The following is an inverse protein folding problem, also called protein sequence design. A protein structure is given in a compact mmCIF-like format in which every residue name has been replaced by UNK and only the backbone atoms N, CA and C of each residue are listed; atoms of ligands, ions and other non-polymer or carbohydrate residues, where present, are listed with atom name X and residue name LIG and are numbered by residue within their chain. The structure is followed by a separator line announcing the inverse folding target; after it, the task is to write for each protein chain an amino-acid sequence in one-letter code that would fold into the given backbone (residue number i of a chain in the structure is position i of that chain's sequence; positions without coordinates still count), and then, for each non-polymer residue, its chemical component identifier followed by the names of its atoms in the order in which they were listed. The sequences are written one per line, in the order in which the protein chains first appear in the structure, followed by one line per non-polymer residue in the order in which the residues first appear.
data_IF_231676691290
#
_entry.id   IF_231676691290
#
_cell.length_a   1.000
_cell.length_b   1.000
_cell.length_c   1.000
_cell.angle_alpha   90.00
_cell.angle_beta   90.00
_cell.angle_gamma   90.00
#
_symmetry.space_group_name_H-M   'P 1'
#
loop_
_entity.id
_entity.type
_entity.pdbx_description
1 polymer ?
#
# COMPACT_ATOMS: atom_id res chain seq x y z
N UNK A 1 2.81 17.20 8.22
CA UNK A 1 3.44 17.69 6.46
C UNK A 1 3.88 16.09 6.72
N UNK A 2 3.64 16.09 5.50
CA UNK A 2 4.58 14.13 4.68
C UNK A 2 5.98 14.97 4.66
N UNK A 3 7.15 13.62 4.84
CA UNK A 3 8.64 14.16 4.55
C UNK A 3 8.54 14.86 3.10
N UNK A 4 8.18 14.33 2.58
CA UNK A 4 8.41 14.93 0.76
C UNK A 4 7.00 15.06 -0.03
N UNK A 5 6.34 16.60 0.25
CA UNK A 5 5.40 16.73 -0.10
C UNK A 5 5.26 17.44 -1.31
N UNK A 6 4.62 17.24 -2.66
CA UNK A 6 4.43 15.85 -3.21
C UNK A 6 5.84 15.63 -3.41
N UNK A 7 5.81 14.15 -3.42
CA UNK A 7 7.00 13.52 -4.38
C UNK A 7 6.85 13.91 -5.72
N UNK A 8 8.30 14.06 -6.53
CA UNK A 8 8.40 14.12 -7.96
C UNK A 8 7.89 13.17 -8.49
N UNK A 9 7.73 11.75 -7.91
CA UNK A 9 7.00 10.81 -8.26
C UNK A 9 7.15 9.91 -7.41
N UNK A 10 5.53 9.17 -7.41
CA UNK A 10 5.47 7.83 -6.48
C UNK A 10 4.99 6.43 -7.17
N UNK A 11 5.90 5.43 -6.75
CA UNK A 11 4.94 4.14 -7.32
C UNK A 11 4.64 3.36 -6.05
N UNK A 12 3.80 2.81 -5.93
CA UNK A 12 3.45 1.67 -4.80
C UNK A 12 3.92 0.37 -5.63
N UNK A 13 4.38 -0.57 -5.11
CA UNK A 13 4.90 -1.97 -5.62
C UNK A 13 3.66 -2.63 -4.90
N UNK A 14 3.74 -4.23 -5.34
CA UNK A 14 3.18 -5.68 -4.96
C UNK A 14 4.76 -6.49 -4.21
N UNK A 15 4.82 -6.13 -3.06
CA UNK A 15 6.04 -6.94 -2.46
C UNK A 15 6.10 -7.89 -1.36
N UNK A 16 4.52 -8.52 -1.19
CA UNK A 16 4.20 -9.07 -0.07
C UNK A 16 3.38 -10.32 -0.77
N UNK A 17 3.88 -11.53 -1.45
CA UNK A 17 2.68 -12.47 -1.84
C UNK A 17 1.39 -12.87 -0.92
N UNK A 18 2.19 -12.88 0.10
CA UNK A 18 0.75 -13.12 0.89
C UNK A 18 -0.38 -12.36 0.84
N UNK A 19 -0.17 -10.99 1.28
CA UNK A 19 -1.72 -10.12 1.18
C UNK A 19 -2.23 -10.36 -0.16
N UNK A 20 -1.29 -10.45 -1.48
CA UNK A 20 -1.97 -10.55 -3.22
C UNK A 20 -3.12 -12.16 -2.74
N UNK A 21 -2.28 -13.24 -2.02
CA UNK A 21 -3.34 -13.91 -1.72
C UNK A 21 -4.46 -13.87 -1.38
N UNK A 22 -4.41 -13.06 0.13
CA UNK A 22 -5.16 -12.62 0.72
C UNK A 22 -6.40 -11.91 0.48
N UNK A 23 -5.81 -10.70 -0.34
CA UNK A 23 -6.58 -10.26 -1.04
C UNK A 23 -7.46 -10.88 -1.78
N UNK A 24 -6.85 -11.61 -2.93
CA UNK A 24 -7.61 -12.45 -3.83
C UNK A 24 -9.00 -13.42 -3.55
N UNK A 25 -8.51 -13.92 -2.33
CA UNK A 25 -9.71 -14.57 -1.56
C UNK A 25 -10.15 -14.31 -0.97
N UNK A 26 -10.36 -12.64 0.01
CA UNK A 26 -11.43 -11.98 0.42
C UNK A 26 -12.71 -10.97 -0.68
N UNK A 27 -11.77 -10.95 -1.67
CA UNK A 27 -12.48 -10.28 -2.98
C UNK A 27 -13.12 -11.55 -3.41
N UNK A 28 -13.19 -12.78 -3.84
CA UNK A 28 -14.21 -14.27 -4.21
C UNK A 28 -15.02 -14.11 -2.57
N UNK A 29 -14.67 -14.09 -1.85
CA UNK A 29 -15.70 -14.35 -0.32
C UNK A 29 -16.07 -13.20 -0.54
N UNK A 30 -16.18 -11.72 -0.58
CA UNK A 30 -17.27 -10.70 -0.47
C UNK A 30 -17.89 -10.93 -1.69
N UNK A 31 -17.46 -11.01 -2.85
CA UNK A 31 -18.28 -11.55 -3.94
C UNK A 31 -19.72 -12.88 -4.24
N UNK A 32 -19.09 -13.85 -3.25
CA UNK A 32 -19.75 -15.08 -2.96
C UNK A 32 -20.96 -14.67 -2.21
N UNK A 33 -20.98 -13.60 -0.64
CA UNK A 33 -21.49 -13.48 -0.25
C UNK A 33 -23.16 -12.42 -0.23
N UNK A 34 -22.73 -12.58 -1.70
CA UNK A 34 -23.58 -11.28 -2.63
C UNK A 34 -24.49 -12.32 -3.35
N UNK A 35 -24.34 -13.82 -2.91
CA UNK A 35 -25.56 -14.64 -3.89
C UNK A 35 -26.29 -15.66 -2.98
N UNK A 36 -27.49 -16.24 -3.45
CA UNK A 36 -28.00 -17.06 -2.86
C UNK A 36 -27.83 -18.23 -2.06
N UNK A 37 -26.71 -18.53 -2.85
CA UNK A 37 -25.84 -19.78 -1.90
C UNK A 37 -24.23 -19.41 -1.92
N UNK A 38 -23.98 -18.99 -0.97
CA UNK A 38 -22.44 -18.02 -0.81
C UNK A 38 -21.14 -19.44 -1.11
N UNK A 39 -21.58 -20.44 -0.06
CA UNK A 39 -20.63 -21.43 -0.14
C UNK A 39 -20.26 -22.63 -1.25
N UNK A 40 -21.12 -22.78 -2.28
CA UNK A 40 -21.21 -23.69 -3.74
C UNK A 40 -21.12 -22.60 -4.42
N UNK A 41 -21.05 -21.06 -4.36
CA UNK A 41 -20.73 -19.97 -5.40
C UNK A 41 -19.27 -19.45 -5.28
N UNK A 42 -18.54 -19.50 -4.06
CA UNK A 42 -17.32 -19.73 -3.99
C UNK A 42 -16.57 -21.06 -4.33
N UNK A 43 -16.84 -22.28 -3.92
CA UNK A 43 -16.40 -23.53 -4.39
C UNK A 43 -16.17 -23.60 -6.17
N UNK A 44 -17.43 -23.05 -6.93
CA UNK A 44 -17.52 -22.75 -8.49
C UNK A 44 -16.41 -21.85 -8.77
N UNK A 45 -15.73 -20.79 -7.76
CA UNK A 45 -15.17 -20.23 -8.44
C UNK A 45 -13.29 -20.43 -9.06
N UNK A 46 -13.07 -19.80 -10.57
CA UNK A 46 -11.90 -20.09 -11.05
C UNK A 46 -11.14 -19.42 -10.25
N UNK A 47 -9.74 -19.39 -9.76
CA UNK A 47 -8.93 -19.10 -9.43
C UNK A 47 -7.68 -18.52 -10.51
N UNK A 48 -8.11 -18.98 -12.03
CA UNK A 48 -6.44 -18.91 -12.93
C UNK A 48 -6.36 -17.32 -13.04
N UNK A 49 -6.98 -16.53 -13.03
CA UNK A 49 -6.82 -15.13 -13.13
C UNK A 49 -5.85 -14.61 -11.63
N UNK A 50 -5.79 -15.05 -10.75
CA UNK A 50 -5.15 -15.01 -9.70
C UNK A 50 -4.11 -15.42 -9.27
N UNK A 51 -3.94 -16.77 -9.95
CA UNK A 51 -2.56 -17.83 -10.46
C UNK A 51 -1.86 -17.20 -11.08
N UNK A 52 -2.28 -16.25 -11.99
CA UNK A 52 -1.47 -15.43 -13.39
C UNK A 52 -0.81 -14.16 -12.90
N UNK A 53 -1.78 -13.58 -11.72
CA UNK A 53 -0.46 -12.34 -11.40
C UNK A 53 0.42 -12.89 -10.13
N UNK A 54 0.13 -13.92 -9.45
CA UNK A 54 1.03 -14.84 -8.69
C UNK A 54 2.04 -15.24 -9.63
N UNK A 55 2.10 -15.81 -10.82
CA UNK A 55 3.22 -15.99 -11.81
C UNK A 55 4.19 -14.69 -12.27
N UNK A 56 3.32 -13.38 -12.37
CA UNK A 56 3.80 -12.85 -12.75
C UNK A 56 4.20 -11.68 -11.62
N UNK A 57 3.85 -11.53 -10.49
CA UNK A 57 4.61 -11.34 -9.27
C UNK A 57 6.16 -11.96 -8.86
N UNK A 58 6.11 -13.22 -9.18
CA UNK A 58 6.90 -14.17 -8.84
C UNK A 58 8.09 -13.81 -9.88
N UNK A 59 7.67 -13.53 -10.95
CA UNK A 59 8.92 -13.20 -12.16
C UNK A 59 9.35 -12.01 -12.17
N UNK A 60 8.59 -11.08 -11.24
CA UNK A 60 9.61 -9.29 -11.58
C UNK A 60 8.67 -8.95 -10.55
N UNK A 61 8.82 -7.68 -9.93
CA UNK A 61 8.16 -6.71 -9.56
C UNK A 61 7.10 -6.16 -9.99
N UNK A 62 6.05 -6.08 -9.44
CA UNK A 62 4.89 -4.74 -10.40
C UNK A 62 4.46 -4.08 -9.52
N UNK A 63 4.13 -2.57 -9.98
CA UNK A 63 3.68 -1.61 -9.74
C UNK A 63 2.54 -1.01 -9.97
N UNK A 64 1.82 0.64 -9.51
CA UNK A 64 1.61 1.13 -10.55
C UNK A 64 2.04 2.72 -9.91
N UNK A 65 1.43 3.44 -10.89
CA UNK A 65 1.93 5.05 -10.13
C UNK A 65 0.62 5.62 -9.52
N UNK A 66 1.15 6.04 -8.14
CA UNK A 66 0.16 6.56 -7.63
C UNK A 66 0.10 8.48 -7.77
N UNK A 67 -1.84 8.86 -7.30
CA UNK A 67 -1.03 10.24 -7.42
C UNK A 67 -0.79 10.71 -6.57
N UNK A 68 0.84 11.22 -7.06
CA UNK A 68 1.84 12.27 -6.08
C UNK A 68 1.20 13.66 -5.04
N UNK A 69 -0.29 14.38 -5.82
CA UNK A 69 -0.85 15.17 -4.96
C UNK A 69 -1.57 14.91 -4.34
N UNK A 70 -2.25 13.79 -4.02
CA UNK A 70 -2.69 13.17 -2.96
C UNK A 70 -2.33 12.66 -1.58
N UNK A 71 -0.77 13.14 -2.03
CA UNK A 71 -0.16 12.85 -0.57
C UNK A 71 -0.23 13.81 0.66
N UNK A 72 -0.86 13.53 1.42
CA UNK A 72 -0.93 13.98 3.25
C UNK A 72 0.27 13.58 4.52
N UNK A 73 0.02 13.81 5.05
CA UNK A 73 1.20 13.73 6.49
C UNK A 73 0.32 13.47 7.48
N UNK A 74 1.46 13.18 8.42
CA UNK A 74 0.58 13.42 10.11
C UNK A 74 -0.22 14.56 10.33
N UNK A 75 -1.03 14.26 11.02
CA UNK A 75 -1.77 15.68 11.34
C UNK A 75 -2.48 15.79 10.46
N UNK A 76 -2.61 15.29 9.16
CA UNK A 76 -3.60 16.19 8.18
C UNK A 76 -4.77 15.19 7.76
N UNK A 77 -6.12 15.80 7.98
CA UNK A 77 -7.14 14.73 8.04
C UNK A 77 -7.36 13.83 6.58
N UNK A 78 -7.43 12.85 7.09
CA UNK A 78 -8.10 12.05 5.54
C UNK A 78 -9.39 12.37 5.15
N UNK A 79 -9.74 13.14 4.31
CA UNK A 79 -11.09 12.98 3.66
C UNK A 79 -11.98 11.94 3.24
N UNK A 80 -13.43 11.21 3.67
CA UNK A 80 -13.98 10.41 3.05
C UNK A 80 -14.23 10.85 1.67
N UNK A 81 -14.14 9.97 0.53
CA UNK A 81 -14.28 10.53 -0.53
C UNK A 81 -15.82 9.85 -1.09
N UNK A 82 -16.50 10.63 -1.43
CA UNK A 82 -18.22 11.03 -1.90
C UNK A 82 -18.51 9.64 -2.30
N UNK A 83 -17.60 9.08 -3.18
CA UNK A 83 -17.81 8.30 -4.13
C UNK A 83 -17.67 6.42 -3.24
N UNK A 84 -17.27 6.35 -2.20
CA UNK A 84 -16.91 5.58 -1.72
C UNK A 84 -17.66 4.58 -0.04
N UNK A 85 -18.34 3.64 -0.05
CA UNK A 85 -19.03 3.09 1.05
C UNK A 85 -18.25 1.77 2.16
N UNK A 86 -16.89 1.35 1.46
CA UNK A 86 -16.17 0.73 1.95
C UNK A 86 -14.48 1.46 1.76
N UNK A 87 -13.83 2.29 2.91
CA UNK A 87 -12.70 2.39 2.97
C UNK A 87 -11.55 1.59 3.67
N UNK A 88 -11.11 1.47 3.50
CA UNK A 88 -9.94 0.57 3.79
C UNK A 88 -7.80 1.16 3.99
N UNK A 89 -7.94 0.60 5.26
CA UNK A 89 -6.41 1.47 5.46
C UNK A 89 -5.41 0.02 4.74
N UNK A 90 -3.86 0.73 4.34
CA UNK A 90 -3.29 -0.37 3.90
C UNK A 90 -1.75 0.06 4.56
N UNK A 91 -1.56 -1.12 5.37
CA UNK A 91 -0.20 -0.79 6.31
C UNK A 91 1.21 -1.18 5.45
N UNK A 92 1.68 -0.67 5.47
CA UNK A 92 3.34 -0.17 3.84
C UNK A 92 4.27 0.45 4.93
N UNK A 93 4.99 0.24 4.34
CA UNK A 93 6.23 1.35 4.67
C UNK A 93 6.75 1.51 3.15
N UNK A 94 7.82 2.69 2.88
CA UNK A 94 8.47 3.15 1.60
C UNK A 94 9.69 3.55 1.59
N UNK A 95 10.47 3.52 0.31
CA UNK A 95 12.04 4.76 0.46
C UNK A 95 11.72 5.70 -0.14
N UNK A 96 12.35 6.70 0.28
CA UNK A 96 12.89 7.65 -0.92
C UNK A 96 14.06 7.18 -1.59
N UNK A 97 13.98 8.13 -2.74
CA UNK A 97 15.33 8.04 -3.58
C UNK A 97 16.00 9.78 -2.82
N UNK A 98 17.49 8.94 -2.76
CA UNK A 98 18.16 10.31 -2.45
C UNK A 98 18.95 10.66 -3.16
N UNK A 99 19.85 9.59 -4.53
CA UNK A 99 20.80 10.20 -5.34
C UNK A 99 19.91 9.72 -6.63
N UNK A 100 20.37 10.79 -7.77
CA UNK A 100 20.04 10.20 -9.07
C UNK A 100 21.01 8.91 -9.73
N UNK A 101 19.98 8.46 -10.36
CA UNK A 101 20.06 7.09 -11.41
C UNK A 101 19.63 6.90 -12.33
N UNK A 102 20.02 5.73 -13.12
CA UNK A 102 19.55 5.04 -14.30
C UNK A 102 20.29 3.85 -14.20
N UNK A 103 19.53 2.78 -14.50
CA UNK A 103 20.00 1.65 -15.33
C UNK A 103 21.01 0.50 -13.73
N UNK A 104 20.38 1.25 -11.89
CA UNK A 104 20.85 1.23 -11.31
C UNK A 104 21.04 -0.56 -10.63
N UNK A 105 22.51 -1.14 -10.96
CA UNK A 105 22.10 -2.60 -10.64
C UNK A 105 21.93 -3.06 -8.72
N UNK A 106 20.94 -3.80 -8.83
CA UNK A 106 20.71 -4.34 -7.36
C UNK A 106 21.35 -4.30 -6.11
N UNK A 107 23.09 -4.35 -6.33
CA UNK A 107 24.09 -3.96 -5.43
C UNK A 107 24.05 -2.70 -4.95
N UNK A 108 24.29 -2.31 -5.80
CA UNK A 108 24.17 -0.49 -6.06
C UNK A 108 22.79 0.26 -5.49
N UNK A 109 21.92 -0.55 -5.44
CA UNK A 109 20.47 0.16 -5.53
C UNK A 109 20.58 0.99 -3.92
N UNK A 110 21.00 0.19 -2.46
CA UNK A 110 20.93 0.59 -1.49
C UNK A 110 21.46 1.93 -1.51
N UNK A 111 22.55 2.17 -1.97
CA UNK A 111 23.14 3.27 -2.29
C UNK A 111 22.14 4.64 -2.26
N UNK A 112 21.21 4.25 -3.05
CA UNK A 112 20.40 5.40 -3.57
C UNK A 112 19.22 5.64 -2.67
N UNK A 113 18.79 5.34 -1.58
CA UNK A 113 18.09 4.99 -1.17
C UNK A 113 18.84 6.26 0.19
N UNK A 114 17.61 7.26 0.50
CA UNK A 114 17.97 7.95 1.15
C UNK A 114 17.17 7.76 2.98
N UNK A 115 16.31 7.17 2.91
CA UNK A 115 15.28 6.88 4.08
C UNK A 115 14.31 6.20 3.77
N UNK A 116 13.51 6.12 5.12
CA UNK A 116 12.61 5.00 4.89
C UNK A 116 11.36 5.94 5.46
N UNK A 117 10.00 5.70 5.66
CA UNK A 117 9.01 6.20 5.98
C UNK A 117 8.01 5.51 6.34
N UNK A 118 6.65 5.03 6.79
CA UNK A 118 5.39 4.79 6.69
C UNK A 118 4.38 4.93 5.89
N UNK A 119 4.26 4.18 5.23
CA UNK A 119 2.98 4.90 4.09
C UNK A 119 1.35 4.10 4.71
N UNK A 120 0.39 4.97 4.66
CA UNK A 120 -0.66 4.39 4.89
C UNK A 120 -1.61 5.08 3.00
N UNK A 121 -1.91 3.69 2.57
CA UNK A 121 -2.30 3.72 1.13
C UNK A 121 -3.78 3.28 1.11
N UNK A 122 -4.57 4.78 1.41
CA UNK A 122 -6.07 4.55 1.70
C UNK A 122 -6.86 3.60 0.21
N UNK A 123 -7.28 3.24 0.34
CA UNK A 123 -8.12 2.45 -0.64
C UNK A 123 -9.52 2.40 -0.38
N UNK A 124 -10.70 2.97 -1.23
CA UNK A 124 -12.08 3.11 -1.61
C UNK A 124 -12.46 1.50 -2.40
N UNK A 125 -12.71 0.26 -1.48
CA UNK A 125 -12.99 -0.92 -2.00
C UNK A 125 -13.53 -1.23 -2.71
N UNK A 126 -14.70 -0.69 -2.69
CA UNK A 126 -15.69 -0.65 -3.75
C UNK A 126 -15.71 -0.10 -4.82
N UNK A 127 -15.03 1.29 -4.90
CA UNK A 127 -14.85 1.04 -6.20
C UNK A 127 -13.42 0.64 -6.96
N UNK A 128 -12.67 -0.02 -5.95
CA UNK A 128 -11.54 -1.09 -6.77
C UNK A 128 -11.98 -2.25 -7.39
N UNK A 129 -13.18 -2.64 -6.59
CA UNK A 129 -13.60 -4.07 -7.36
C UNK A 129 -14.04 -3.53 -8.61
N UNK A 130 -15.10 -2.39 -8.93
CA UNK A 130 -15.17 -2.49 -10.05
C UNK A 130 -14.15 -1.76 -11.34
N UNK A 131 -13.16 -1.31 -10.86
CA UNK A 131 -12.12 -0.87 -11.97
C UNK A 131 -11.18 -1.81 -11.95
N UNK A 132 -10.75 -2.67 -10.97
CA UNK A 132 -9.75 -3.48 -11.26
C UNK A 132 -9.94 -4.71 -12.41
N UNK A 133 -11.12 -5.09 -13.12
CA UNK A 133 -11.44 -6.05 -14.03
C UNK A 133 -11.12 -4.93 -15.39
N UNK A 134 -10.54 -3.94 -15.32
CA UNK A 134 -10.38 -3.26 -16.62
C UNK A 134 -8.97 -3.59 -16.58
N UNK A 135 -8.17 -3.77 -15.83
CA UNK A 135 -6.83 -4.18 -16.15
C UNK A 135 -5.83 -3.12 -15.92
N UNK A 136 -6.43 -1.75 -15.76
CA UNK A 136 -5.11 -0.38 -15.79
C UNK A 136 -5.27 -0.13 -14.62
N UNK A 137 -6.03 -0.64 -13.07
CA UNK A 137 -6.07 0.04 -11.87
C UNK A 137 -4.45 -0.59 -11.40
N UNK A 138 -5.04 -0.44 -9.80
CA UNK A 138 -5.90 0.65 -9.04
C UNK A 138 -5.65 2.05 -9.84
N UNK A 139 -6.75 2.51 -9.68
CA UNK A 139 -6.13 4.28 -10.17
C UNK A 139 -7.53 5.10 -9.36
N UNK A 140 -8.73 5.07 -9.56
CA UNK A 140 -9.56 6.41 -8.72
C UNK A 140 -10.17 5.32 -7.20
N UNK A 141 -9.92 4.38 -7.36
CA UNK A 141 -9.85 3.61 -5.84
C UNK A 141 -8.81 4.12 -4.86
N UNK A 142 -7.45 4.59 -5.65
CA UNK A 142 -6.30 5.28 -4.70
C UNK A 142 -6.12 6.31 -5.42
N UNK A 143 -6.75 7.22 -5.76
CA UNK A 143 -6.15 8.64 -6.65
C UNK A 143 -6.93 9.55 -6.24
N UNK A 144 -7.76 9.82 -5.30
CA UNK A 144 -8.47 11.09 -4.53
C UNK A 144 -7.72 11.54 -3.36
N UNK A 145 -8.35 12.62 -3.74
CA UNK A 145 -7.27 13.96 -2.23
C UNK A 145 -7.72 12.93 -0.93
N UNK A 146 -5.81 13.02 -0.65
CA UNK A 146 -5.30 12.56 0.69
C UNK A 146 -5.80 11.06 1.14
N UNK A 147 -5.73 10.67 -0.39
CA UNK A 147 -5.80 9.20 -0.23
C UNK A 147 -4.23 8.27 0.18
N UNK A 148 -3.21 9.20 0.22
CA UNK A 148 -2.05 8.56 0.58
C UNK A 148 -0.72 9.40 1.32
N UNK A 149 -1.06 8.77 2.75
CA UNK A 149 -0.46 9.21 3.83
C UNK A 149 0.84 8.81 3.98
N UNK A 150 1.44 9.55 4.53
CA UNK A 150 3.08 9.42 4.76
C UNK A 150 3.58 10.23 6.19
N UNK A 151 4.56 9.23 7.03
CA UNK A 151 4.65 10.15 8.32
C UNK A 151 5.71 8.74 9.10
N UNK A 152 5.76 8.82 10.73
CA UNK A 152 5.95 10.06 11.24
C UNK A 152 6.76 11.34 10.73
N UNK A 153 8.00 10.60 9.88
CA UNK A 153 9.07 11.38 9.86
C UNK A 153 9.76 10.40 8.87
N UNK A 154 10.46 10.79 7.95
CA UNK A 154 11.80 10.05 7.39
C UNK A 154 12.77 9.66 8.49
N UNK A 155 12.58 8.25 8.40
CA UNK A 155 14.23 8.14 9.40
C UNK A 155 15.21 7.28 8.31
N UNK A 156 16.71 7.99 8.15
CA UNK A 156 17.67 7.83 6.93
C UNK A 156 18.15 6.04 7.29
N UNK A 157 18.96 6.19 6.17
CA UNK A 157 18.96 4.36 5.59
C UNK A 157 20.49 4.09 6.70
N UNK A 158 21.27 4.93 7.10
CA UNK A 158 22.18 4.40 7.43
C UNK A 158 21.56 4.61 9.40
N UNK A 159 20.52 5.04 9.76
CA UNK A 159 19.70 5.13 11.00
C UNK A 159 19.13 4.16 11.39
N UNK A 160 18.10 3.49 10.56
CA UNK A 160 16.88 2.37 10.20
C UNK A 160 18.26 0.93 10.52
N UNK A 161 19.55 1.03 9.33
CA UNK A 161 20.11 0.05 9.57
C UNK A 161 19.18 -0.98 8.01
N UNK A 162 18.91 -2.39 8.54
CA UNK A 162 18.71 -3.54 8.08
C UNK A 162 17.04 -2.72 7.84
N UNK A 163 16.02 -2.82 6.69
CA UNK A 163 15.07 -2.79 6.70
C UNK A 163 14.17 -3.86 6.56
N UNK A 164 14.62 -5.02 6.66
CA UNK A 164 14.23 -6.39 6.26
C UNK A 164 13.88 -7.01 7.73
N UNK A 165 13.59 -6.97 8.86
CA UNK A 165 13.59 -7.94 9.75
C UNK A 165 12.74 -6.53 11.15
N UNK A 166 11.53 -5.84 10.49
CA UNK A 166 10.66 -4.81 11.31
C UNK A 166 9.68 -5.37 11.39
N UNK A 167 8.81 -5.38 12.42
CA UNK A 167 7.63 -5.67 12.78
C UNK A 167 6.48 -4.31 12.26
N UNK A 168 5.30 -4.86 11.94
CA UNK A 168 4.41 -3.99 10.84
C UNK A 168 3.50 -3.70 12.56
N UNK A 169 2.49 -3.13 13.02
CA UNK A 169 1.56 -3.25 13.31
C UNK A 169 0.50 -2.72 12.88
N UNK A 170 -0.81 -2.67 12.49
CA UNK A 170 -2.08 -1.38 12.35
C UNK A 170 -3.11 -1.81 13.76
N UNK A 171 -3.64 -1.15 14.38
CA UNK A 171 -4.76 -0.49 15.43
C UNK A 171 -5.47 0.46 14.47
N UNK A 172 -6.64 0.13 14.58
CA UNK A 172 -8.02 0.88 14.41
C UNK A 172 -8.92 1.27 15.62
N UNK A 173 -8.82 2.38 16.13
CA UNK A 173 -9.59 2.89 17.81
C UNK A 173 -8.24 2.13 18.58
N UNK A 174 -7.43 1.70 18.65
CA UNK A 174 -6.55 0.97 19.75
C UNK A 174 -7.12 -0.73 19.37
N UNK A 175 -7.60 -1.02 18.70
CA UNK A 175 -7.83 -2.60 18.69
C UNK A 175 -6.69 -2.81 17.64
N UNK A 176 -5.89 -3.89 17.98
CA UNK A 176 -5.53 -4.56 16.77
C UNK A 176 -5.53 -4.76 15.42
N UNK A 177 -5.59 -4.75 14.50
CA UNK A 177 -6.51 -5.47 13.57
C UNK A 177 -5.42 -6.15 11.96
N UNK A 178 -4.29 -5.82 12.37
CA UNK A 178 -3.24 -6.65 11.45
C UNK A 178 -1.93 -6.49 12.33
N UNK A 179 -0.94 -7.52 11.71
CA UNK A 179 0.73 -7.70 12.21
C UNK A 179 0.78 -8.42 10.88
N UNK A 180 1.98 -7.97 10.62
CA UNK A 180 3.39 -8.28 10.03
C UNK A 180 4.97 -8.06 10.13
N UNK A 181 5.77 -8.79 9.29
CA UNK A 181 6.72 -8.24 9.52
C UNK A 181 7.48 -8.00 7.70
N UNK A 182 8.28 -7.17 7.64
CA UNK A 182 8.96 -6.45 6.49
C UNK A 182 9.98 -7.99 5.79
N UNK A 183 10.33 -8.93 6.50
CA UNK A 183 11.11 -10.03 6.23
C UNK A 183 10.62 -11.05 5.35
N UNK A 184 9.09 -10.84 5.26
CA UNK A 184 8.08 -11.23 4.38
C UNK A 184 8.22 -10.94 3.06
N UNK A 185 8.73 -10.05 2.73
CA UNK A 185 8.82 -9.54 1.21
C UNK A 185 9.61 -10.19 0.26
N UNK A 186 8.89 -10.28 -0.62
CA UNK A 186 9.86 -11.55 -1.89
C UNK A 186 10.69 -10.51 -2.84
N UNK A 187 10.22 -9.05 -2.80
CA UNK A 187 11.26 -8.48 -3.52
C UNK A 187 11.80 -6.39 -2.29
N UNK A 188 12.96 -7.43 -2.50
CA UNK A 188 13.49 -5.90 -1.57
C UNK A 188 13.63 -4.43 -2.58
N UNK A 189 13.54 -3.45 -1.62
CA UNK A 189 13.54 -2.28 -2.81
C UNK A 189 14.86 -2.18 -3.40
N UNK A 190 15.37 -2.83 -3.06
CA UNK A 190 16.95 -3.29 -4.07
C UNK A 190 16.33 -3.75 -5.30
N UNK A 191 15.69 -4.95 -5.34
CA UNK A 191 14.78 -5.41 -6.93
C UNK A 191 13.92 -4.75 -7.21
N UNK A 192 13.00 -3.81 -6.32
CA UNK A 192 12.55 -2.56 -7.35
C UNK A 192 13.07 -1.51 -7.94
N UNK A 193 14.14 -1.27 -6.82
CA UNK A 193 15.60 0.01 -8.11
C UNK A 193 15.37 -0.65 -9.01
N UNK A 194 16.48 -1.53 -8.96
CA UNK A 194 17.19 -2.22 -9.82
C UNK A 194 16.06 -2.80 -11.23
N UNK A 195 14.60 -2.48 -10.52
CA UNK A 195 13.52 -2.86 -11.96
C UNK A 195 13.52 -1.99 -12.68
N UNK A 196 12.74 -1.14 -11.64
CA UNK A 196 11.96 0.41 -12.47
C UNK A 196 13.02 1.32 -12.94
N UNK A 197 14.80 1.18 -12.26
CA UNK A 197 15.68 2.32 -13.32
C UNK A 197 15.86 1.57 -14.63
N UNK A 198 15.62 0.63 -15.18
CA UNK A 198 15.51 0.08 -16.27
C UNK A 198 15.55 1.38 -17.57
N UNK A 199 16.20 1.41 -18.07
CA UNK A 199 16.35 2.47 -18.93
C UNK A 199 14.82 4.11 -18.53
N UNK A 200 14.68 3.95 -17.20
CA UNK A 200 14.03 5.14 -16.76
C UNK A 200 15.31 5.55 -15.45
N UNK A 201 15.59 7.04 -15.36
CA UNK A 201 16.06 7.71 -14.64
C UNK A 201 15.41 7.83 -13.03
N UNK A 202 16.03 7.99 -11.96
CA UNK A 202 14.90 7.74 -10.62
C UNK A 202 15.23 9.14 -10.64
N UNK A 203 15.01 9.84 -9.85
CA UNK A 203 15.32 11.35 -9.11
C UNK A 203 15.25 11.66 -7.54
N UNK A 204 16.14 12.25 -6.96
CA UNK A 204 15.79 12.55 -5.82
C UNK A 204 14.27 13.12 -5.11
N UNK A 205 14.44 12.17 -4.55
CA UNK A 205 12.75 12.88 -3.39
C UNK A 205 11.52 11.57 -3.94
N UNK A 206 12.00 10.89 -5.18
CA UNK A 206 10.44 9.78 -5.63
C UNK A 206 10.37 8.91 -4.61
N UNK A 207 9.34 8.49 -4.55
CA UNK A 207 8.86 7.41 -3.63
C UNK A 207 8.91 6.30 -3.96
N UNK A 208 8.78 5.25 -3.27
CA UNK A 208 8.72 3.54 -3.79
C UNK A 208 7.79 2.74 -2.17
N UNK A 209 6.74 2.58 -2.82
CA UNK A 209 5.80 1.98 -1.45
C UNK A 209 6.30 0.45 -1.43
N UNK A 210 6.06 -0.25 -0.44
CA UNK A 210 6.35 -1.80 -0.57
C UNK A 210 5.26 -2.69 -0.73
N UNK A 211 3.85 -2.06 -0.93
CA UNK A 211 2.85 -2.57 -1.04
C UNK A 211 2.56 -3.28 0.16
N UNK A 212 1.36 -3.47 0.45
CA UNK A 212 0.33 -4.25 2.30
C UNK A 212 1.58 -5.23 2.65
N UNK A 213 1.87 -5.01 3.27
CA UNK A 213 1.95 -6.44 4.19
C UNK A 213 1.23 -7.48 4.30
N UNK A 214 1.23 -8.84 4.63
CA UNK A 214 0.22 -9.81 4.78
C UNK A 214 -0.55 -9.42 6.33
N UNK A 215 -1.64 -9.63 6.22
CA UNK A 215 -2.45 -9.19 7.54
C UNK A 215 -2.79 -7.81 7.67
N UNK A 216 -2.35 -6.64 6.58
CA UNK A 216 -1.93 -5.65 6.72
C UNK A 216 -3.68 -4.48 6.22
N UNK A 217 -4.34 -5.20 5.84
CA UNK A 217 -5.42 -4.54 5.47
C UNK A 217 -6.96 -4.95 6.44
N UNK A 218 -7.73 -4.31 6.19
CA UNK A 218 -9.54 -4.78 6.55
C UNK A 218 -10.05 -5.76 5.68
N UNK A 219 -9.28 -5.49 3.68
CA UNK A 219 -9.96 -6.52 2.91
C UNK A 219 -10.04 -7.30 3.53
N UNK A 220 -8.49 -7.98 4.15
CA UNK A 220 -8.44 -9.27 3.86
C UNK A 220 -9.30 -10.13 5.24
N UNK A 221 -10.21 -9.58 6.17
CA UNK A 221 -10.84 -9.81 7.41
C UNK A 221 -11.83 -9.11 6.60
N UNK A 222 -12.77 -9.17 4.82
CA UNK A 222 -13.52 -8.13 5.15
C UNK A 222 -14.19 -6.97 6.06
N UNK A 223 -13.75 -6.12 6.76
CA UNK A 223 -13.86 -5.22 8.20
C UNK A 223 -13.29 -3.90 7.58
N UNK A 224 -14.00 -2.72 7.42
CA UNK A 224 -13.65 -1.62 6.61
C UNK A 224 -13.91 -0.64 7.61
N UNK A 225 -13.52 0.74 7.69
CA UNK A 225 -13.19 1.87 8.27
C UNK A 225 -14.57 2.11 8.34
N UNK A 226 -14.40 3.38 9.45
CA UNK A 226 -16.12 4.17 9.14
C UNK A 226 -15.80 5.39 9.68
N UNK A 227 -16.41 6.23 9.35
CA UNK A 227 -16.15 7.84 9.59
C UNK A 227 -16.07 7.91 11.12
N UNK A 228 -14.77 8.95 11.65
CA UNK A 228 -14.32 9.14 12.78
C UNK A 228 -13.18 8.15 13.35
N UNK A 229 -12.74 6.76 12.46
CA UNK A 229 -12.02 6.05 13.00
C UNK A 229 -10.41 6.53 13.54
N UNK A 230 -9.96 6.21 14.15
CA UNK A 230 -8.36 6.09 13.88
C UNK A 230 -7.77 5.23 13.84
N UNK A 231 -7.21 5.60 12.99
CA UNK A 231 -5.73 4.12 12.16
C UNK A 231 -4.38 4.30 12.77
N UNK A 232 -3.80 3.50 13.24
CA UNK A 232 -2.26 3.74 13.47
C UNK A 232 -1.60 2.88 13.35
N UNK A 233 -0.59 2.89 12.20
CA UNK A 233 0.58 1.90 11.58
C UNK A 233 1.41 2.18 12.38
N UNK A 234 2.09 1.36 12.80
CA UNK A 234 3.30 1.23 14.18
C UNK A 234 3.97 0.50 12.82
N UNK A 235 5.47 0.86 12.72
CA UNK A 235 6.79 -0.01 12.21
C UNK A 235 7.97 -0.04 13.07
N UNK A 236 8.78 -0.93 13.30
CA UNK A 236 10.00 -0.91 14.37
C UNK A 236 11.04 -0.12 13.61
N UNK A 237 11.51 0.91 14.86
CA UNK A 237 12.57 1.74 14.35
C UNK A 237 11.89 3.17 13.45
N UNK A 238 10.94 2.98 12.68
CA UNK A 238 10.07 4.39 12.22
C UNK A 238 9.06 5.12 13.09
N UNK A 239 8.37 4.60 13.86
CA UNK A 239 7.65 5.21 14.92
C UNK A 239 6.17 4.61 14.47
N UNK A 240 5.09 5.51 15.22
CA UNK A 240 3.64 5.65 14.81
C UNK A 240 2.83 6.46 13.39
N UNK A 241 2.32 6.28 12.56
CA UNK A 241 1.74 7.15 11.81
C UNK A 241 0.41 6.80 12.02
N UNK A 242 -0.43 8.06 12.76
CA UNK A 242 -1.52 7.89 12.99
C UNK A 242 -2.50 8.98 11.91
N UNK A 243 -3.40 8.14 11.73
CA UNK A 243 -4.72 8.69 10.84
C UNK A 243 -6.16 9.26 11.10
N UNK A 244 -6.72 10.38 11.97
CA UNK A 244 -7.79 10.62 11.56
C UNK A 244 -8.83 10.54 10.57
N UNK A 245 -9.27 9.18 10.33
CA UNK A 245 -10.66 9.24 9.02
C UNK A 245 -11.47 10.34 9.21
N UNK A 246 -11.54 10.98 8.41
CA UNK A 246 -12.81 11.87 8.24
C UNK A 246 -14.45 11.61 8.46
N UNK A 247 -15.18 12.54 8.24
CA UNK A 247 -16.19 12.47 8.00
C UNK A 247 -16.57 12.26 6.85
N UNK A 248 -17.66 11.59 6.17
CA UNK A 248 -18.16 11.81 4.75
C UNK A 248 -18.91 12.95 4.24
N UNK A 249 -18.11 13.62 3.41
CA UNK A 249 -18.78 15.16 3.17
C UNK A 249 -20.13 14.63 2.09
N UNK A 250 -20.68 14.51 3.35
CA UNK A 250 -22.30 14.42 2.08
C UNK A 250 -22.71 15.46 1.81
N UNK A 251 -21.98 15.97 0.27
CA UNK A 251 -23.06 16.91 -0.55
C UNK A 251 -24.09 16.20 -0.78
N UNK A 252 -25.32 16.92 -0.18
CA UNK A 252 -26.72 16.72 -0.82
C UNK A 252 -27.13 17.03 -2.08
#
# INVERSE_FOLDING_TARGET
RAPIQPPPQMRDCSCFELHLRQSFAAARRARALRTEDPEATLKAMNTRADDRVIETFNKQPIYYKGNRFAVIGIDDEFQWPSFSRAMDFELEFGCYIGKRGKDISREAARSHIVGYTIFNDMSARDAQALEMPGMLGPAKSKDFDTANIMGPCLVTADELGDPYDLNMIARVNGEEWGRGNTRDMRWSFEDVIAHVSRSETLYPGEFLGSGTVGNGCGLEQLRYLKPGDVVELEIDGIGVLRTQVGTASVKG
#
